data_IF_776445712170
#
_entry.id   IF_776445712170
#
_cell.length_a   1.000
_cell.length_b   1.000
_cell.length_c   1.000
_cell.angle_alpha   90.00
_cell.angle_beta   90.00
_cell.angle_gamma   90.00
#
_symmetry.space_group_name_H-M   'P 1'
#
loop_
_entity.id
_entity.type
_entity.pdbx_description
1 polymer ?
#
# COMPACT_ATOMS: atom_id res chain seq x y z
N UNK A 1 -13.48 -7.35 1.34
CA UNK A 1 -13.56 -8.43 2.72
C UNK A 1 -13.03 -9.45 2.11
N UNK A 2 -12.19 -10.89 2.61
CA UNK A 2 -12.11 -11.73 3.34
C UNK A 2 -12.14 -12.88 4.18
N UNK A 3 -12.82 -13.95 3.51
CA UNK A 3 -13.48 -14.43 4.74
C UNK A 3 -14.14 -13.99 5.81
N UNK A 4 -14.98 -13.16 5.06
CA UNK A 4 -16.27 -12.22 6.14
C UNK A 4 -15.21 -11.37 7.15
N UNK A 5 -13.47 -11.26 6.86
CA UNK A 5 -13.28 -10.17 7.88
C UNK A 5 -12.62 -8.94 7.06
N UNK A 6 -12.68 -7.82 7.71
CA UNK A 6 -11.28 -6.67 6.70
C UNK A 6 -10.24 -7.25 6.62
N UNK A 7 -9.64 -7.21 5.51
CA UNK A 7 -7.41 -7.43 5.58
C UNK A 7 -6.62 -6.27 5.66
N UNK A 8 -7.75 -5.42 5.41
CA UNK A 8 -7.19 -4.29 5.39
C UNK A 8 -7.49 -3.41 6.31
N UNK A 9 -6.66 -3.20 7.21
CA UNK A 9 -6.82 -2.39 8.50
C UNK A 9 -6.41 -0.63 8.13
N UNK A 10 -5.44 -0.61 7.33
CA UNK A 10 -5.74 1.31 7.40
C UNK A 10 -4.95 1.28 6.04
N UNK A 11 -5.51 2.05 5.22
CA UNK A 11 -4.92 2.92 3.87
C UNK A 11 -5.04 4.10 3.56
N UNK A 12 -3.94 4.78 3.44
CA UNK A 12 -3.19 5.91 3.44
C UNK A 12 -2.67 6.47 1.80
N UNK A 13 -3.19 7.13 0.73
CA UNK A 13 -2.53 7.57 -0.11
C UNK A 13 -2.47 9.12 -0.60
N UNK A 14 -1.33 9.30 -1.31
CA UNK A 14 -1.70 10.69 -1.51
C UNK A 14 -0.17 11.05 -2.42
N UNK A 15 0.47 12.20 -2.65
CA UNK A 15 1.07 12.91 -3.88
C UNK A 15 3.00 12.72 -2.75
N UNK A 16 3.76 12.46 -3.47
CA UNK A 16 5.10 12.42 -2.64
C UNK A 16 5.17 14.25 -2.48
N UNK A 17 5.49 14.33 -1.31
CA UNK A 17 5.90 15.93 -0.93
C UNK A 17 7.19 16.33 -1.88
N UNK A 18 7.62 17.37 -2.49
CA UNK A 18 8.40 18.17 -2.86
C UNK A 18 9.74 17.99 -2.26
N UNK A 19 10.85 16.92 -2.51
CA UNK A 19 11.87 16.67 -1.74
C UNK A 19 12.85 15.64 -2.61
N UNK A 20 14.18 15.65 -2.53
CA UNK A 20 14.61 15.50 -3.41
C UNK A 20 15.21 13.92 -2.70
N UNK A 21 14.65 13.42 -2.14
CA UNK A 21 15.26 12.25 -1.35
C UNK A 21 13.58 11.22 -1.41
N UNK A 22 12.66 12.01 -2.47
CA UNK A 22 11.56 11.01 -2.89
C UNK A 22 12.17 10.15 -4.32
N UNK A 23 13.56 11.03 -4.90
CA UNK A 23 14.30 9.92 -5.50
C UNK A 23 13.55 10.04 -7.00
N UNK A 24 12.07 10.77 -7.26
CA UNK A 24 11.39 10.98 -8.25
C UNK A 24 9.88 9.90 -7.97
N UNK A 25 9.87 9.29 -7.25
CA UNK A 25 9.10 8.64 -6.95
C UNK A 25 7.43 10.12 -6.20
N UNK A 26 6.30 9.93 -7.20
CA UNK A 26 5.53 11.19 -7.46
C UNK A 26 4.60 10.35 -6.62
N UNK A 27 4.23 9.75 -6.07
CA UNK A 27 2.99 8.70 -5.48
C UNK A 27 3.24 7.73 -4.54
N UNK A 28 2.47 8.42 -3.01
CA UNK A 28 2.82 6.94 -1.79
C UNK A 28 1.49 6.66 -1.46
N UNK A 29 2.06 4.88 -1.12
CA UNK A 29 0.51 4.33 -0.67
C UNK A 29 0.70 3.62 0.27
N UNK A 30 0.54 3.67 1.44
CA UNK A 30 0.57 2.69 2.68
C UNK A 30 -0.24 1.85 2.92
N UNK A 31 -0.29 0.62 2.93
CA UNK A 31 -1.40 -0.32 3.73
C UNK A 31 -0.60 -1.02 4.52
N UNK A 32 -2.04 -1.13 5.33
CA UNK A 32 -1.73 -2.05 6.92
C UNK A 32 -2.70 -2.69 6.57
N UNK A 33 -1.92 -4.28 6.88
CA UNK A 33 -2.81 -5.94 6.70
C UNK A 33 -2.83 -6.23 8.12
N UNK A 34 -3.76 -7.14 8.24
CA UNK A 34 -4.24 -8.23 9.58
C UNK A 34 -3.16 -8.85 9.52
N UNK A 35 -2.38 -9.48 8.75
CA UNK A 35 -1.50 -10.61 8.60
C UNK A 35 -0.50 -10.77 6.87
N UNK A 36 0.67 -10.94 6.99
CA UNK A 36 1.10 -11.24 5.67
C UNK A 36 0.15 -12.19 4.80
N UNK A 37 -0.72 -13.25 5.10
CA UNK A 37 -1.41 -13.96 4.35
C UNK A 37 -2.58 -13.06 3.55
N UNK A 38 -2.75 -12.01 4.45
CA UNK A 38 -3.97 -10.68 4.31
C UNK A 38 -3.31 -9.97 2.64
N UNK A 39 -1.88 -9.47 2.98
CA UNK A 39 -1.58 -8.78 2.15
C UNK A 39 -0.93 -9.60 0.42
N UNK A 40 -1.24 -10.73 0.61
CA UNK A 40 -0.77 -12.00 -0.55
C UNK A 40 -2.04 -12.00 -0.74
N UNK A 41 -2.89 -12.09 -0.31
CA UNK A 41 -4.78 -11.86 -0.96
C UNK A 41 -4.78 -10.53 -1.52
N UNK A 42 -4.92 -9.74 -0.89
CA UNK A 42 -4.24 -8.36 -1.61
C UNK A 42 -3.99 -8.27 -3.25
N UNK A 43 -2.80 -8.99 -3.07
CA UNK A 43 -1.39 -8.14 -4.29
C UNK A 43 -2.37 -9.54 -5.52
N UNK A 44 -2.35 -10.71 -4.73
CA UNK A 44 -2.68 -11.58 -6.27
C UNK A 44 -3.94 -12.01 -6.06
N UNK A 45 -4.71 -11.80 -4.93
CA UNK A 45 -6.09 -12.81 -5.41
C UNK A 45 -7.45 -11.71 -5.26
N UNK A 46 -6.84 -10.56 -4.70
CA UNK A 46 -8.29 -9.73 -4.72
C UNK A 46 -8.63 -9.02 -6.07
N UNK A 47 -9.89 -9.11 -6.55
CA UNK A 47 -10.34 -9.09 -8.06
C UNK A 47 -10.41 -7.72 -8.30
N UNK A 48 -10.43 -6.48 -7.01
CA UNK A 48 -10.79 -4.88 -7.45
C UNK A 48 -9.27 -4.85 -7.30
N UNK A 49 -8.23 -4.74 -6.26
CA UNK A 49 -6.72 -4.70 -6.43
C UNK A 49 -6.68 -5.03 -8.24
N UNK A 50 -6.60 -6.31 -8.36
CA UNK A 50 -6.08 -6.46 -9.58
C UNK A 50 -6.67 -5.52 -10.76
N UNK A 51 -8.17 -4.90 -10.92
CA UNK A 51 -8.66 -4.14 -11.73
C UNK A 51 -7.55 -2.98 -11.46
N UNK A 52 -7.59 -2.33 -10.62
CA UNK A 52 -6.21 -1.18 -10.05
C UNK A 52 -4.87 -1.59 -10.70
N UNK A 53 -4.16 -2.55 -10.72
CA UNK A 53 -3.50 -3.07 -11.59
C UNK A 53 -3.09 -2.81 -12.93
N UNK A 54 -4.34 -3.57 -13.29
CA UNK A 54 -4.70 -3.60 -15.05
C UNK A 54 -4.41 -2.24 -15.19
N UNK A 55 -5.15 -1.08 -15.02
CA UNK A 55 -5.40 0.44 -15.43
C UNK A 55 -3.77 0.74 -14.99
N UNK A 56 -3.22 0.35 -14.37
CA UNK A 56 -2.03 1.32 -13.69
C UNK A 56 -1.08 0.78 -15.04
N UNK A 57 -1.11 -0.45 -15.13
CA UNK A 57 -0.13 -1.07 -16.67
C UNK A 57 -0.75 -0.58 -17.93
N UNK A 58 -2.08 0.35 -18.03
CA UNK A 58 -2.41 1.15 -18.77
C UNK A 58 -1.28 2.70 -18.86
N UNK A 59 -0.98 3.01 -17.91
CA UNK A 59 -0.25 4.50 -17.40
C UNK A 59 1.46 4.41 -17.73
N UNK A 60 2.03 5.76 -17.98
CA UNK A 60 3.56 5.09 -18.16
C UNK A 60 3.89 6.07 -17.06
N UNK A 61 4.61 5.12 -16.26
CA UNK A 61 4.96 5.00 -15.17
C UNK A 61 6.58 4.36 -14.92
N UNK A 62 7.34 5.63 -15.08
CA UNK A 62 8.85 5.42 -14.85
C UNK A 62 9.26 4.79 -13.74
N UNK A 63 9.15 4.48 -12.60
CA UNK A 63 9.62 3.53 -11.75
C UNK A 63 8.81 3.14 -10.65
N UNK A 64 8.40 1.66 -10.48
CA UNK A 64 7.62 1.15 -9.25
C UNK A 64 8.70 0.74 -7.86
N UNK A 65 8.63 1.46 -6.61
CA UNK A 65 8.82 0.55 -5.59
C UNK A 65 7.71 -0.02 -4.55
N UNK A 66 8.32 -0.89 -3.91
CA UNK A 66 7.00 -2.06 -3.25
C UNK A 66 8.43 -2.66 -2.14
N UNK A 67 7.49 -2.21 -0.98
CA UNK A 67 8.53 -3.18 0.35
C UNK A 67 7.14 -3.25 1.22
N UNK A 68 7.72 -4.76 1.74
CA UNK A 68 6.67 -4.81 2.91
C UNK A 68 7.65 -5.47 3.55
N UNK A 69 7.06 -4.60 5.27
CA UNK A 69 7.91 -5.36 6.36
C UNK A 69 6.98 -5.40 7.46
N UNK A 70 7.34 -6.14 8.32
CA UNK A 70 6.48 -6.78 9.73
C UNK A 70 7.11 -5.39 10.57
N UNK A 71 6.30 -4.64 11.44
CA UNK A 71 6.61 -4.01 12.26
C UNK A 71 7.09 -4.49 13.15
N UNK A 72 8.50 -4.24 13.98
CA UNK A 72 8.59 -4.99 15.12
C UNK A 72 8.84 -3.73 16.28
N UNK A 73 8.61 -2.54 16.12
CA UNK A 73 8.20 -1.84 17.07
C UNK A 73 7.05 -0.38 16.47
N UNK A 74 6.34 0.21 17.37
CA UNK A 74 5.44 1.10 17.20
C UNK A 74 5.15 1.90 17.95
N UNK A 75 5.53 2.86 17.74
CA UNK A 75 5.88 4.34 18.36
C UNK A 75 4.74 5.40 17.79
N UNK A 76 4.05 6.35 19.13
CA UNK A 76 3.44 7.41 18.77
C UNK A 76 2.65 7.90 20.38
N UNK A 77 2.72 9.10 20.66
CA UNK A 77 1.90 9.79 21.47
C UNK A 77 -0.01 9.61 20.69
N UNK A 78 -0.70 9.33 21.53
CA UNK A 78 -1.78 9.52 21.12
C UNK A 78 -2.27 11.32 20.76
N UNK A 79 -2.82 11.71 19.16
CA UNK A 79 -3.04 12.22 19.23
C UNK A 79 -3.85 13.33 20.24
N UNK A 80 -3.67 13.97 21.01
CA UNK A 80 -4.49 15.13 21.71
C UNK A 80 -6.03 15.64 20.78
#
# INVERSE_FOLDING_TARGET
MHDGKPYILSMTVGPAEDDPRSQGYTLVSKTEFASMEDMRYYDDGCAAHGAVKAAIKELTVDGILTVYFRAQATGGAEAA
#
